data_IF_500646284133
#
_entry.id   IF_500646284133
#
_cell.length_a   1.000
_cell.length_b   1.000
_cell.length_c   1.000
_cell.angle_alpha   90.00
_cell.angle_beta   90.00
_cell.angle_gamma   90.00
#
_symmetry.space_group_name_H-M   'P 1'
#
loop_
_entity.id
_entity.type
_entity.pdbx_description
1 polymer ?
#
# COMPACT_ATOMS: atom_id res chain seq x y z
N UNK A 1 43.87 43.02 2.42
CA UNK A 1 44.43 41.49 2.23
C UNK A 1 43.60 40.38 3.15
N UNK A 2 43.54 40.45 4.15
CA UNK A 2 43.40 39.89 5.73
C UNK A 2 41.52 40.03 5.40
N UNK A 3 40.96 41.21 5.41
CA UNK A 3 39.55 41.48 5.24
C UNK A 3 38.53 39.96 4.10
N UNK A 4 39.56 40.57 2.75
CA UNK A 4 38.90 39.75 1.64
C UNK A 4 38.68 38.16 2.02
N UNK A 5 39.52 37.64 2.50
CA UNK A 5 39.08 36.04 3.33
C UNK A 5 38.35 36.02 4.20
N UNK A 6 38.18 36.74 4.82
CA UNK A 6 37.26 36.45 6.13
C UNK A 6 35.64 36.89 5.14
N UNK A 7 35.40 37.18 4.49
CA UNK A 7 34.15 37.90 3.69
C UNK A 7 34.20 36.26 2.33
N UNK A 8 35.23 36.06 1.74
CA UNK A 8 35.16 34.74 1.24
C UNK A 8 34.09 33.58 1.99
N UNK A 9 34.93 33.27 3.49
CA UNK A 9 34.28 32.43 4.33
C UNK A 9 33.14 32.65 4.94
N UNK A 10 32.61 33.49 5.20
CA UNK A 10 31.39 33.48 5.30
C UNK A 10 30.35 33.44 3.81
N UNK A 11 30.77 34.17 2.76
CA UNK A 11 30.04 33.60 1.61
C UNK A 11 29.96 31.91 1.34
N UNK A 12 30.82 31.52 1.77
CA UNK A 12 31.25 29.90 1.81
C UNK A 12 30.46 29.28 2.74
N UNK A 13 29.95 29.55 3.78
CA UNK A 13 28.94 28.95 5.29
C UNK A 13 27.91 29.55 4.62
N UNK A 14 27.60 30.51 4.39
CA UNK A 14 26.01 30.82 4.11
C UNK A 14 25.60 29.52 2.52
N UNK A 15 26.59 30.03 1.66
CA UNK A 15 26.25 28.90 0.22
C UNK A 15 26.45 27.43 0.70
N UNK A 16 27.40 26.75 2.09
CA UNK A 16 27.01 25.75 2.73
C UNK A 16 25.57 25.17 3.03
N UNK A 17 25.53 26.31 3.89
CA UNK A 17 24.14 26.23 4.81
C UNK A 17 22.63 26.34 3.90
N UNK A 18 23.02 27.17 2.85
CA UNK A 18 21.85 26.65 1.83
C UNK A 18 21.62 25.73 1.12
N UNK A 19 22.69 24.83 0.62
CA UNK A 19 22.83 23.83 0.53
C UNK A 19 22.67 22.42 1.45
N UNK A 20 23.14 22.64 2.33
CA UNK A 20 22.59 21.10 3.36
C UNK A 20 21.26 21.66 3.74
N UNK A 21 20.23 23.17 3.44
CA UNK A 21 19.17 23.04 3.49
C UNK A 21 17.90 22.56 2.80
N UNK A 22 18.13 22.93 1.35
CA UNK A 22 18.02 22.23 0.13
C UNK A 22 18.04 20.82 0.18
N UNK A 23 18.69 19.97 0.16
CA UNK A 23 18.64 18.48 0.67
C UNK A 23 17.46 18.18 1.75
N UNK A 24 17.20 18.89 2.39
CA UNK A 24 15.93 18.04 3.78
C UNK A 24 14.67 18.58 3.59
N UNK A 25 14.70 18.91 2.39
CA UNK A 25 12.86 19.29 1.93
C UNK A 25 12.53 18.08 0.66
N UNK A 26 13.37 17.34 0.57
CA UNK A 26 12.95 16.17 -0.34
C UNK A 26 12.95 14.47 -0.26
N UNK A 27 13.02 14.46 1.36
CA UNK A 27 12.63 13.43 1.54
C UNK A 27 10.78 12.73 1.79
N UNK A 28 10.55 13.53 1.76
CA UNK A 28 8.72 13.35 2.29
C UNK A 28 7.70 12.98 1.12
N UNK A 29 8.48 13.03 -0.08
CA UNK A 29 7.31 12.59 -1.17
C UNK A 29 7.64 11.07 -1.77
N UNK A 30 8.40 10.34 -1.24
CA UNK A 30 9.11 8.71 -2.04
C UNK A 30 9.30 8.00 -1.13
N UNK A 31 8.12 8.04 -0.20
CA UNK A 31 7.81 6.54 0.83
C UNK A 31 6.13 6.37 0.46
N UNK A 32 6.32 6.51 -1.18
CA UNK A 32 5.24 6.18 -1.85
C UNK A 32 6.09 5.12 -2.63
N UNK A 33 6.73 4.89 -2.19
CA UNK A 33 7.96 4.00 -3.34
C UNK A 33 7.24 2.15 -3.36
N UNK A 34 6.79 1.94 -2.88
CA UNK A 34 5.98 0.65 -2.93
C UNK A 34 4.31 0.10 -2.93
N UNK A 35 3.93 1.59 -3.59
CA UNK A 35 2.39 1.57 -4.25
C UNK A 35 1.61 0.67 -4.56
N UNK A 36 2.34 0.61 -5.55
CA UNK A 36 2.03 -1.02 -6.29
C UNK A 36 2.03 -2.41 -6.09
N UNK A 37 2.58 -2.11 -4.83
CA UNK A 37 3.45 -3.56 -4.09
C UNK A 37 2.82 -3.87 -2.70
N UNK A 38 1.97 -3.20 -2.80
CA UNK A 38 0.96 -3.49 -1.27
C UNK A 38 -0.21 -3.11 -1.71
N UNK A 39 -1.04 -3.92 -0.53
CA UNK A 39 -2.56 -4.18 -0.47
C UNK A 39 -2.85 -5.45 -1.23
N UNK A 40 -4.35 -5.75 -0.73
CA UNK A 40 -4.44 -7.13 -1.42
C UNK A 40 -4.17 -7.53 -2.67
N UNK A 41 -4.39 -6.18 -3.44
CA UNK A 41 -4.44 -6.34 -5.44
C UNK A 41 -3.08 -6.27 -5.55
N UNK A 42 -1.94 -6.62 -4.56
CA UNK A 42 -0.43 -6.02 -5.28
C UNK A 42 -0.28 -7.70 -5.40
N UNK A 43 -0.66 -8.92 -4.61
CA UNK A 43 -0.61 -9.98 -5.11
C UNK A 43 -1.64 -10.98 -5.91
N UNK A 44 -2.98 -10.17 -5.63
CA UNK A 44 -4.19 -11.01 -5.94
C UNK A 44 -4.47 -10.41 -7.33
N UNK A 45 -3.40 -10.79 -8.53
CA UNK A 45 -3.70 -10.43 -9.71
C UNK A 45 -3.42 -11.14 -10.52
N UNK A 46 -3.78 -11.03 -11.41
CA UNK A 46 -3.21 -12.00 -12.70
C UNK A 46 -2.12 -12.02 -13.10
N UNK A 47 -1.17 -13.24 -13.08
CA UNK A 47 0.48 -12.98 -13.35
C UNK A 47 0.36 -14.44 -14.74
N UNK A 48 1.42 -13.62 -15.98
CA UNK A 48 2.14 -14.70 -16.77
C UNK A 48 3.00 -15.52 -16.43
N UNK A 49 3.42 -16.61 -16.38
CA UNK A 49 4.38 -17.11 -16.03
C UNK A 49 4.99 -18.41 -17.57
N UNK A 50 5.91 -17.91 -18.21
CA UNK A 50 6.28 -18.50 -20.08
C UNK A 50 4.99 -18.27 -20.35
N UNK A 51 4.40 -18.99 -20.57
CA UNK A 51 3.41 -19.08 -21.95
C UNK A 51 1.69 -18.99 -21.26
N UNK A 52 1.94 -19.33 -20.36
CA UNK A 52 0.90 -19.66 -19.13
C UNK A 52 0.58 -18.44 -18.44
N UNK A 53 -1.14 -18.57 -18.41
CA UNK A 53 -1.97 -17.18 -17.30
C UNK A 53 -2.61 -17.65 -16.25
N UNK A 54 -2.28 -16.84 -15.41
CA UNK A 54 -3.16 -17.68 -13.86
C UNK A 54 -3.65 -16.56 -13.55
N UNK A 55 -4.94 -16.92 -13.14
CA UNK A 55 -5.85 -15.40 -12.62
C UNK A 55 -5.84 -15.91 -11.19
N UNK A 56 -5.32 -15.18 -10.36
CA UNK A 56 -5.09 -14.76 -8.60
C UNK A 56 -5.89 -13.52 -8.34
N UNK A 57 -6.57 -13.22 -9.11
CA UNK A 57 -7.35 -12.10 -8.91
C UNK A 57 -8.33 -12.33 -7.55
N UNK A 58 -8.57 -11.46 -6.28
CA UNK A 58 -9.68 -11.83 -5.28
C UNK A 58 -10.77 -12.52 -6.11
N UNK A 59 -11.42 -11.64 -7.25
CA UNK A 59 -12.92 -12.51 -7.62
C UNK A 59 -12.72 -13.93 -7.91
N UNK A 60 -11.31 -14.49 -8.51
CA UNK A 60 -10.78 -15.78 -9.19
C UNK A 60 -10.79 -16.52 -7.84
N UNK A 61 -10.54 -15.69 -6.74
CA UNK A 61 -9.95 -16.78 -5.45
C UNK A 61 -11.67 -17.12 -4.79
N UNK A 62 -12.21 -16.28 -4.76
CA UNK A 62 -13.80 -16.51 -3.75
C UNK A 62 -14.42 -17.21 -4.71
N UNK A 63 -14.61 -17.32 -6.25
CA UNK A 63 -15.27 -18.04 -6.96
C UNK A 63 -14.69 -19.59 -6.52
N UNK A 64 -13.61 -19.55 -5.80
CA UNK A 64 -13.52 -21.53 -6.05
C UNK A 64 -13.99 -21.75 -4.65
N UNK A 65 -14.64 -21.21 -3.40
CA UNK A 65 -15.21 -21.41 -2.20
C UNK A 65 -16.44 -21.69 -2.64
N UNK A 66 -16.56 -22.99 -2.40
CA UNK A 66 -18.17 -23.87 -2.93
C UNK A 66 -19.91 -23.10 -2.02
N UNK A 67 -18.88 -22.78 -0.97
CA UNK A 67 -20.59 -22.18 -0.09
C UNK A 67 -20.42 -20.42 -0.11
N UNK A 68 -19.64 -19.56 -0.82
CA UNK A 68 -19.43 -18.38 -0.83
C UNK A 68 -20.60 -17.62 -2.23
N UNK A 69 -21.67 -16.94 -1.55
CA UNK A 69 -22.46 -16.19 -2.23
C UNK A 69 -21.89 -15.22 -3.63
N UNK A 70 -22.75 -16.00 -4.87
CA UNK A 70 -22.09 -15.33 -5.74
C UNK A 70 -21.65 -13.63 -6.32
N UNK A 71 -20.91 -13.12 -6.34
CA UNK A 71 -20.04 -11.86 -6.40
C UNK A 71 -20.59 -11.64 -7.61
N UNK A 72 -20.59 -10.41 -7.93
CA UNK A 72 -20.59 -9.39 -9.28
C UNK A 72 -18.70 -9.57 -9.58
N UNK A 73 -18.30 -9.88 -10.91
CA UNK A 73 -17.13 -9.56 -10.67
C UNK A 73 -16.83 -7.85 -11.31
N UNK A 74 -16.95 -7.40 -11.31
CA UNK A 74 -16.98 -5.44 -11.47
C UNK A 74 -17.13 -5.19 -10.14
N UNK A 75 -18.00 -5.54 -9.28
CA UNK A 75 -17.83 -5.08 -8.19
C UNK A 75 -16.95 -5.06 -7.46
N UNK A 76 -16.30 -6.49 -7.24
CA UNK A 76 -14.80 -6.93 -6.63
C UNK A 76 -14.02 -6.15 -7.25
N UNK A 77 -13.75 -6.26 -8.52
CA UNK A 77 -12.71 -5.51 -9.44
C UNK A 77 -12.56 -3.72 -8.86
N UNK A 78 -13.71 -3.28 -8.64
CA UNK A 78 -13.57 -2.24 -8.58
C UNK A 78 -13.65 -1.62 -6.63
N UNK A 79 -14.19 -2.51 -6.21
CA UNK A 79 -14.33 -2.46 -4.57
C UNK A 79 -13.17 -3.19 -3.67
N UNK A 80 -12.49 -4.31 -4.58
CA UNK A 80 -11.38 -4.64 -4.00
C UNK A 80 -11.88 -5.35 -3.08
N UNK A 81 -10.96 -5.65 -1.88
CA UNK A 81 -11.28 -6.34 -0.34
C UNK A 81 -12.37 -5.42 0.45
N UNK A 82 -12.16 -4.13 0.17
CA UNK A 82 -13.35 -3.66 0.89
C UNK A 82 -15.15 -3.89 0.53
N UNK A 83 -14.77 -4.75 -0.36
CA UNK A 83 -16.35 -5.44 -0.89
C UNK A 83 -16.41 -6.48 -0.07
N UNK A 84 -15.67 -7.60 0.48
CA UNK A 84 -15.34 -8.45 1.25
C UNK A 84 -15.56 -8.45 2.45
N UNK A 85 -15.62 -7.36 3.05
CA UNK A 85 -15.25 -6.43 4.48
C UNK A 85 -17.06 -6.67 4.58
N UNK A 86 -17.78 -5.64 3.36
CA UNK A 86 -19.15 -5.69 3.75
C UNK A 86 -20.39 -6.52 4.02
N UNK A 87 -19.10 -8.04 4.06
CA UNK A 87 -20.05 -9.12 4.67
C UNK A 87 -19.11 -9.58 6.41
N UNK A 88 -17.78 -9.88 5.76
CA UNK A 88 -17.00 -10.05 7.23
C UNK A 88 -16.25 -9.58 7.56
N UNK A 89 -16.51 -8.43 8.04
CA UNK A 89 -15.85 -7.40 9.13
C UNK A 89 -16.16 -7.96 10.57
N UNK A 90 -17.27 -8.54 10.85
CA UNK A 90 -17.59 -8.57 12.57
C UNK A 90 -18.05 -10.20 12.45
N UNK A 91 -18.38 -10.56 12.13
CA UNK A 91 -19.28 -12.34 11.98
C UNK A 91 -18.33 -13.11 12.77
N UNK A 92 -17.61 -12.93 13.28
CA UNK A 92 -17.06 -14.23 14.88
C UNK A 92 -15.92 -14.70 13.98
N UNK A 93 -16.17 -16.61 14.31
CA UNK A 93 -15.15 -17.13 13.35
C UNK A 93 -15.55 -17.15 12.12
N UNK A 94 -16.19 -16.26 11.19
CA UNK A 94 -16.30 -15.89 9.74
C UNK A 94 -15.58 -14.78 9.42
N UNK A 95 -14.90 -13.67 10.59
CA UNK A 95 -14.55 -12.45 10.24
C UNK A 95 -13.44 -12.65 9.28
N UNK A 96 -13.20 -11.62 8.56
CA UNK A 96 -12.28 -11.43 7.77
C UNK A 96 -10.92 -11.34 7.98
N UNK A 97 -10.75 -11.08 9.11
CA UNK A 97 -9.16 -10.76 9.94
C UNK A 97 -9.07 -12.45 10.16
N UNK A 98 -9.83 -13.09 10.75
CA UNK A 98 -9.46 -14.44 11.48
C UNK A 98 -9.51 -15.57 10.57
N UNK A 99 -10.05 -15.22 8.93
CA UNK A 99 -9.68 -16.41 8.04
C UNK A 99 -8.21 -15.63 7.20
N UNK A 100 -8.47 -14.52 7.23
CA UNK A 100 -7.42 -14.20 5.79
C UNK A 100 -5.73 -14.39 6.60
N UNK A 101 -5.29 -13.78 7.81
CA UNK A 101 -4.58 -13.78 8.98
C UNK A 101 -3.91 -15.02 8.87
N UNK A 102 -4.24 -16.12 8.91
CA UNK A 102 -4.00 -17.73 9.18
C UNK A 102 -3.33 -18.24 7.72
N UNK A 103 -4.45 -17.88 6.49
CA UNK A 103 -4.08 -18.21 4.96
C UNK A 103 -2.67 -18.12 4.83
N UNK A 104 -2.45 -16.75 4.90
CA UNK A 104 -1.12 -15.72 4.58
C UNK A 104 0.08 -16.57 5.67
N UNK A 105 -0.04 -16.16 6.63
CA UNK A 105 1.00 -16.35 7.35
C UNK A 105 1.29 -17.87 7.68
N UNK A 106 1.08 -18.80 7.41
CA UNK A 106 0.67 -20.22 7.34
C UNK A 106 1.27 -20.58 5.72
N UNK A 107 0.99 -19.41 4.81
CA UNK A 107 1.82 -20.11 3.50
C UNK A 107 2.62 -19.73 3.12
N UNK A 108 3.22 -21.49 2.45
CA UNK A 108 4.84 -21.24 2.31
C UNK A 108 5.07 -20.17 0.53
N UNK A 109 3.78 -19.29 0.13
CA UNK A 109 3.82 -18.71 -0.50
C UNK A 109 3.88 -16.77 -0.36
N UNK A 110 3.58 -16.63 1.25
CA UNK A 110 3.31 -15.37 1.65
C UNK A 110 5.03 -15.10 2.49
N UNK A 111 5.91 -14.39 1.74
CA UNK A 111 7.05 -13.71 2.10
C UNK A 111 6.74 -12.25 2.51
N UNK A 112 5.77 -11.75 3.03
CA UNK A 112 5.59 -10.58 3.47
C UNK A 112 5.18 -10.23 5.28
N UNK A 113 4.69 -9.15 5.32
CA UNK A 113 4.60 -9.06 6.99
C UNK A 113 3.39 -7.77 6.80
N UNK A 114 2.83 -7.74 8.47
CA UNK A 114 1.67 -6.93 8.69
C UNK A 114 1.72 -5.25 7.30
N UNK A 115 2.60 -4.72 6.68
CA UNK A 115 2.55 -3.88 6.31
C UNK A 115 2.57 -4.09 4.45
N UNK A 116 2.53 -5.28 4.59
CA UNK A 116 1.75 -5.83 2.96
C UNK A 116 0.44 -5.47 2.51
N UNK A 117 -0.45 -5.51 3.64
CA UNK A 117 -1.69 -5.35 3.25
C UNK A 117 -2.49 -4.15 4.61
N UNK A 118 -1.23 -3.96 5.57
CA UNK A 118 -1.85 -2.92 6.53
C UNK A 118 -0.96 -1.25 6.14
N UNK A 119 -1.56 -0.67 6.26
CA UNK A 119 -0.91 0.82 6.53
C UNK A 119 -1.29 0.96 8.06
N UNK A 120 -0.26 2.25 9.03
CA UNK A 120 -0.73 2.62 9.82
C UNK A 120 -1.05 4.18 10.06
N UNK A 121 -2.31 4.83 10.60
CA UNK A 121 -2.62 6.19 10.73
C UNK A 121 -1.42 6.72 11.80
N UNK A 122 -1.80 8.04 11.62
CA UNK A 122 -0.97 8.86 12.73
C UNK A 122 -1.20 8.74 14.08
N UNK A 123 -2.16 7.85 14.58
CA UNK A 123 -2.51 7.59 15.55
C UNK A 123 -2.27 6.39 16.06
N UNK A 124 -1.47 5.33 14.80
CA UNK A 124 -0.75 4.32 15.36
C UNK A 124 -1.57 2.83 15.22
N UNK A 125 -2.54 3.56 14.74
CA UNK A 125 -3.91 2.56 14.07
C UNK A 125 -3.40 1.40 12.58
N UNK A 126 -3.90 0.14 12.80
CA UNK A 126 -3.55 -0.35 11.49
C UNK A 126 -4.89 0.05 10.65
N UNK A 127 -4.40 0.51 9.56
CA UNK A 127 -5.64 0.68 8.45
C UNK A 127 -5.41 -0.48 7.54
N UNK A 128 -6.48 -0.99 6.46
CA UNK A 128 -5.69 -1.04 5.10
C UNK A 128 -5.44 -0.83 4.44
N UNK A 129 -4.33 -1.14 3.97
CA UNK A 129 -3.77 0.14 2.64
C UNK A 129 -4.98 0.04 1.43
N UNK A 130 -5.54 -0.87 0.92
CA UNK A 130 -6.82 -0.73 -0.10
C UNK A 130 -7.60 0.81 0.68
N UNK A 131 -7.75 0.72 1.82
CA UNK A 131 -8.82 2.20 2.17
C UNK A 131 -8.30 2.75 2.02
N UNK A 132 -6.87 3.63 2.26
CA UNK A 132 -6.18 4.33 2.38
C UNK A 132 -5.89 4.82 1.28
N UNK A 133 -5.55 4.09 -0.15
CA UNK A 133 -5.15 3.85 -1.48
C UNK A 133 -6.15 4.69 -1.86
N UNK A 134 -7.78 4.05 -1.86
CA UNK A 134 -8.71 4.79 -2.43
C UNK A 134 -9.21 5.89 -1.78
N UNK A 135 -8.85 6.20 -0.76
CA UNK A 135 -8.87 7.72 -0.25
C UNK A 135 -8.49 8.89 -1.00
N UNK A 136 -7.34 8.30 -0.71
CA UNK A 136 -6.12 9.20 -1.62
C UNK A 136 -6.61 9.52 -3.17
N UNK A 137 -6.87 8.35 -3.99
CA UNK A 137 -7.40 9.28 -4.96
C UNK A 137 -8.20 9.62 -5.31
N UNK A 138 -9.29 9.50 -4.40
CA UNK A 138 -10.46 10.22 -4.91
C UNK A 138 -10.16 11.74 -4.09
N UNK A 139 -9.83 11.97 -2.97
CA UNK A 139 -9.15 13.83 -3.37
C UNK A 139 -8.36 14.52 -4.27
N UNK A 140 -7.53 13.33 -5.24
CA UNK A 140 -6.73 13.66 -6.40
C UNK A 140 -7.35 13.59 -7.33
N UNK A 141 -8.56 13.38 -7.42
CA UNK A 141 -9.59 13.66 -8.89
C UNK A 141 -10.57 14.90 -8.46
N UNK A 142 -10.83 15.67 -7.22
CA UNK A 142 -11.52 16.78 -6.79
C UNK A 142 -10.88 17.65 -6.67
N UNK A 143 -9.99 18.14 -7.24
CA UNK A 143 -9.14 19.36 -7.80
C UNK A 143 -9.10 19.33 -9.02
#
# INVERSE_FOLDING_TARGET
>A
MKILKITMLFVALILFSLIVFADTEKEDEDDILHLEERGCSSCHKVVTRGEEVFDYTLYAEVKKIEEHPALRKETVDEQGVLYCLLCHENLGEKSFKKIIHPIHYFSEHFDGNCFSCHDISDEGEFKLFDEVWKNNKELDSSE
#
